data_IF_183300010745
#
_entry.id   IF_183300010745
#
_cell.length_a   1.000
_cell.length_b   1.000
_cell.length_c   1.000
_cell.angle_alpha   90.00
_cell.angle_beta   90.00
_cell.angle_gamma   90.00
#
_symmetry.space_group_name_H-M   'P 1'
#
loop_
_entity.id
_entity.type
_entity.pdbx_description
1 polymer ?
#
# COMPACT_ATOMS: atom_id res chain seq x y z
N UNK A 1 1.54 -13.93 67.40
CA UNK A 1 1.27 -14.16 66.29
C UNK A 1 1.35 -13.45 65.25
N UNK A 2 1.82 -13.30 64.49
CA UNK A 2 1.55 -11.59 63.33
C UNK A 2 0.90 -12.57 62.31
N UNK A 3 -0.19 -11.80 61.81
CA UNK A 3 -1.24 -12.29 61.07
C UNK A 3 -0.52 -11.10 59.50
N UNK A 4 -0.33 -12.62 58.69
CA UNK A 4 0.28 -12.02 57.53
C UNK A 4 -0.90 -11.69 56.55
N UNK A 5 -1.29 -10.68 55.92
CA UNK A 5 -1.91 -9.68 55.04
C UNK A 5 -1.38 -10.03 53.72
N UNK A 6 -2.32 -10.82 53.12
CA UNK A 6 -2.02 -11.10 51.64
C UNK A 6 -2.59 -10.04 50.46
N UNK A 7 -1.65 -9.82 49.63
CA UNK A 7 -1.94 -8.51 48.30
C UNK A 7 -2.01 -9.40 47.75
N UNK A 8 -3.18 -9.53 46.83
CA UNK A 8 -3.63 -10.29 45.51
C UNK A 8 -3.74 -9.20 44.13
N UNK A 9 -2.45 -9.10 43.86
CA UNK A 9 -2.49 -8.35 42.67
C UNK A 9 -2.78 -9.21 41.25
N UNK A 10 -3.98 -8.44 40.75
CA UNK A 10 -5.07 -9.35 40.03
C UNK A 10 -3.92 -8.45 38.31
N UNK A 11 -3.33 -9.62 37.59
CA UNK A 11 -2.73 -9.33 36.79
C UNK A 11 -3.65 -9.29 35.23
N UNK A 12 -4.37 -7.94 34.80
CA UNK A 12 -5.11 -7.92 33.82
C UNK A 12 -4.26 -8.02 32.60
N UNK A 13 -4.63 -9.34 32.14
CA UNK A 13 -3.84 -9.41 30.61
C UNK A 13 -5.16 -8.98 29.91
N UNK A 14 -4.52 -7.78 29.07
CA UNK A 14 -5.14 -7.43 27.81
C UNK A 14 -5.05 -8.24 26.90
N UNK A 15 -5.72 -9.01 26.43
CA UNK A 15 -5.99 -9.58 24.83
C UNK A 15 -5.77 -8.78 24.00
N UNK A 16 -4.54 -8.27 23.26
CA UNK A 16 -4.79 -7.73 21.89
C UNK A 16 -5.06 -8.47 21.03
N UNK A 17 -6.31 -7.81 20.36
CA UNK A 17 -7.03 -8.35 19.00
C UNK A 17 -5.80 -8.39 18.06
N UNK A 18 -5.56 -9.74 17.22
CA UNK A 18 -4.69 -9.61 16.44
C UNK A 18 -5.46 -8.80 15.03
N UNK A 19 -4.40 -7.96 14.71
CA UNK A 19 -4.77 -6.96 13.77
C UNK A 19 -4.66 -7.79 12.53
N UNK A 20 -5.85 -7.66 11.68
CA UNK A 20 -5.26 -8.51 10.75
C UNK A 20 -4.15 -8.49 9.53
N UNK A 21 -3.82 -9.50 8.91
CA UNK A 21 -2.04 -8.76 8.45
C UNK A 21 -3.22 -9.13 6.57
N UNK A 22 -2.13 -8.21 5.81
CA UNK A 22 -1.68 -8.70 4.39
C UNK A 22 -1.82 -9.54 4.36
N UNK A 23 -2.14 -10.47 3.22
CA UNK A 23 -1.65 -11.73 2.44
C UNK A 23 0.02 -11.25 1.93
N UNK A 24 0.99 -11.32 2.49
CA UNK A 24 2.12 -11.13 2.08
C UNK A 24 2.84 -12.09 1.42
N UNK A 25 2.13 -13.55 1.78
CA UNK A 25 2.72 -14.29 0.33
C UNK A 25 2.43 -14.32 -0.93
N UNK A 26 1.06 -13.96 -1.22
CA UNK A 26 0.40 -13.35 -2.16
C UNK A 26 1.12 -12.50 -2.47
N UNK A 27 1.60 -11.20 -1.80
CA UNK A 27 2.00 -10.43 -2.50
C UNK A 27 3.47 -10.28 -2.82
N UNK A 28 4.35 -11.27 -2.63
CA UNK A 28 5.23 -11.66 -2.71
C UNK A 28 5.45 -12.27 -3.88
N UNK A 29 4.73 -13.05 -4.18
CA UNK A 29 4.21 -14.11 -5.36
C UNK A 29 3.78 -13.04 -6.86
N UNK A 30 3.27 -12.42 -6.46
CA UNK A 30 2.81 -10.64 -7.46
C UNK A 30 4.31 -10.09 -7.98
N UNK A 31 4.55 -9.84 -6.68
CA UNK A 31 5.63 -8.79 -6.81
C UNK A 31 7.16 -9.66 -8.03
N UNK A 32 7.37 -10.91 -7.80
CA UNK A 32 7.90 -11.80 -8.26
C UNK A 32 8.15 -11.82 -9.84
N UNK A 33 6.54 -11.63 -10.34
CA UNK A 33 5.95 -12.19 -11.63
C UNK A 33 6.16 -10.59 -12.16
N UNK A 34 5.62 -10.30 -11.38
CA UNK A 34 5.35 -8.73 -11.69
C UNK A 34 6.94 -7.60 -12.57
N UNK A 35 8.18 -8.40 -11.63
CA UNK A 35 8.94 -7.31 -12.06
C UNK A 35 10.04 -8.49 -13.06
N UNK A 36 9.22 -9.84 -13.16
CA UNK A 36 10.36 -10.41 -14.31
C UNK A 36 9.14 -10.10 -15.80
N UNK A 37 8.31 -9.60 -15.76
CA UNK A 37 7.22 -8.82 -17.20
C UNK A 37 7.32 -7.59 -16.77
N UNK A 38 7.79 -7.25 -16.49
CA UNK A 38 7.67 -5.55 -16.53
C UNK A 38 8.21 -4.43 -17.98
N UNK A 39 7.55 -4.36 -18.81
CA UNK A 39 8.08 -3.66 -19.84
C UNK A 39 8.15 -1.75 -20.07
N UNK A 40 7.04 -1.28 -19.08
CA UNK A 40 7.42 -0.11 -18.94
C UNK A 40 7.37 0.27 -17.24
N UNK A 41 8.44 1.20 -16.91
CA UNK A 41 8.92 1.45 -15.79
C UNK A 41 9.81 0.56 -14.87
N UNK A 42 10.46 1.17 -13.27
CA UNK A 42 11.23 0.12 -12.98
C UNK A 42 10.69 -0.64 -11.93
N UNK A 43 10.70 -1.67 -11.35
CA UNK A 43 10.16 -2.28 -10.03
C UNK A 43 11.05 -1.77 -9.17
N UNK A 44 10.49 -1.52 -7.79
CA UNK A 44 11.40 -0.74 -6.55
C UNK A 44 10.48 -1.58 -5.77
N UNK A 45 11.29 -1.30 -4.81
CA UNK A 45 10.55 -1.37 -2.71
C UNK A 45 10.41 -0.69 -1.95
N UNK A 46 9.56 -0.37 -1.60
CA UNK A 46 8.99 0.00 -0.58
C UNK A 46 9.43 0.07 0.83
N UNK A 47 9.38 0.47 1.94
CA UNK A 47 8.71 0.26 3.19
C UNK A 47 7.98 0.97 4.03
N UNK A 48 6.47 0.30 4.57
CA UNK A 48 5.67 0.99 5.33
C UNK A 48 5.91 0.80 6.82
N UNK A 49 7.29 0.02 7.25
CA UNK A 49 8.06 -0.04 8.72
C UNK A 49 6.93 -0.99 8.96
N UNK A 50 6.08 -1.79 8.26
CA UNK A 50 6.00 -3.46 8.59
C UNK A 50 6.64 -4.31 7.15
N UNK A 51 6.71 -4.42 6.70
CA UNK A 51 7.29 -4.84 5.77
C UNK A 51 7.58 -4.10 4.08
N UNK A 52 8.63 -4.76 3.28
CA UNK A 52 8.95 -4.45 1.68
C UNK A 52 7.64 -4.75 1.27
N UNK A 53 7.00 -3.61 0.30
CA UNK A 53 5.98 -3.86 -0.42
C UNK A 53 6.52 -3.32 -1.92
N UNK A 54 6.11 -3.99 -2.90
CA UNK A 54 6.41 -3.76 -4.16
C UNK A 54 6.01 -2.50 -4.77
N UNK A 55 6.56 -1.30 -5.51
CA UNK A 55 6.16 -0.18 -6.14
C UNK A 55 6.39 -0.33 -7.49
N UNK A 56 5.95 0.24 -8.69
CA UNK A 56 6.25 0.62 -10.02
C UNK A 56 6.30 1.95 -10.21
N UNK A 57 8.10 2.58 -10.41
CA UNK A 57 8.27 3.85 -10.55
C UNK A 57 8.37 3.78 -11.96
N UNK A 58 7.52 5.03 -12.47
CA UNK A 58 7.63 5.16 -14.38
C UNK A 58 7.75 7.15 -14.55
N UNK A 59 8.89 7.03 -14.66
CA UNK A 59 9.17 8.57 -15.34
C UNK A 59 8.69 8.92 -16.61
N UNK A 60 8.16 10.46 -16.37
CA UNK A 60 7.77 10.97 -17.52
C UNK A 60 8.62 10.97 -18.84
N UNK A 61 7.36 10.30 -20.16
CA UNK A 61 8.14 11.00 -21.39
C UNK A 61 8.40 12.25 -21.61
N UNK A 62 7.81 12.97 -21.07
CA UNK A 62 7.81 14.43 -21.55
C UNK A 62 8.34 15.45 -20.41
N UNK A 63 8.74 14.74 -19.33
CA UNK A 63 9.38 15.61 -18.00
C UNK A 63 8.32 16.18 -16.71
N UNK A 64 8.11 15.71 -15.87
CA UNK A 64 7.21 15.62 -15.20
C UNK A 64 6.89 17.18 -14.51
N UNK A 65 8.03 17.99 -14.54
CA UNK A 65 8.22 18.95 -13.76
C UNK A 65 8.15 18.69 -12.13
N UNK A 66 6.98 18.67 -11.67
CA UNK A 66 6.89 18.58 -10.21
C UNK A 66 5.86 18.09 -9.77
N UNK A 67 5.32 17.15 -10.51
CA UNK A 67 3.83 16.46 -10.67
C UNK A 67 4.14 15.00 -10.62
N UNK A 68 3.71 14.23 -9.65
CA UNK A 68 3.70 12.90 -10.00
C UNK A 68 1.97 12.28 -9.06
N UNK A 69 1.82 11.06 -9.74
CA UNK A 69 1.11 10.34 -9.05
C UNK A 69 0.76 8.91 -8.33
N UNK A 70 0.48 8.88 -7.11
CA UNK A 70 0.60 7.62 -6.33
C UNK A 70 -0.85 6.67 -7.05
N UNK A 71 -0.57 5.51 -7.88
CA UNK A 71 -1.75 5.01 -8.15
C UNK A 71 -1.99 3.43 -7.22
N UNK A 72 -2.99 3.23 -7.20
CA UNK A 72 -3.22 2.38 -6.23
C UNK A 72 -4.59 1.41 -6.94
N UNK A 73 -4.27 0.48 -6.84
CA UNK A 73 -5.06 -0.86 -6.99
C UNK A 73 -6.29 -1.69 -5.96
N UNK A 74 -7.19 -2.07 -6.98
CA UNK A 74 -8.53 -3.10 -6.03
C UNK A 74 -8.41 -4.41 -5.45
N UNK A 75 -8.86 -4.62 -4.64
CA UNK A 75 -9.43 -6.38 -4.68
C UNK A 75 -8.95 -7.10 -5.48
N UNK A 76 -7.70 -8.08 -5.03
CA UNK A 76 -7.59 -9.13 -6.28
C UNK A 76 -6.52 -8.97 -7.16
N UNK A 77 -6.58 -7.65 -6.98
CA UNK A 77 -5.39 -7.59 -7.94
C UNK A 77 -3.88 -7.10 -7.79
N UNK A 78 -2.82 -6.59 -8.65
CA UNK A 78 -1.67 -5.35 -8.17
C UNK A 78 -0.93 -4.49 -9.08
N UNK A 79 0.19 -3.77 -8.44
CA UNK A 79 0.00 -2.47 -9.15
C UNK A 79 1.10 -2.17 -10.53
N UNK A 80 -0.09 -3.63 -11.64
CA UNK A 80 0.76 -3.92 -12.94
C UNK A 80 -0.19 -4.27 -13.63
N UNK A 81 -1.87 -4.36 -12.60
CA UNK A 81 -2.66 -5.09 -13.36
C UNK A 81 -3.29 -4.89 -14.99
N UNK A 82 -3.58 -5.17 -15.64
CA UNK A 82 -4.23 -5.08 -17.30
C UNK A 82 -4.76 -3.93 -17.30
N UNK A 83 -6.04 -4.25 -16.49
CA UNK A 83 -7.33 -3.63 -17.10
C UNK A 83 -7.65 -1.98 -16.57
N UNK A 84 -6.86 -1.55 -14.99
CA UNK A 84 -7.13 -0.25 -14.96
C UNK A 84 -5.58 0.19 -14.46
N UNK A 85 -4.85 -0.31 -13.94
CA UNK A 85 -3.66 0.05 -12.94
C UNK A 85 -2.31 0.90 -14.18
N UNK A 86 -2.11 -0.84 -15.21
CA UNK A 86 -1.29 -0.64 -16.02
C UNK A 86 -1.62 0.74 -17.21
N UNK A 87 -2.98 0.58 -17.90
CA UNK A 87 -3.15 1.70 -18.54
C UNK A 87 -3.31 3.44 -17.54
N UNK A 88 -3.46 3.42 -16.34
CA UNK A 88 -3.41 4.60 -15.51
C UNK A 88 -1.71 4.57 -15.54
N UNK A 89 -0.62 4.10 -14.75
CA UNK A 89 0.71 4.42 -14.87
C UNK A 89 1.37 4.84 -15.89
N UNK A 90 1.02 3.90 -17.42
CA UNK A 90 1.79 4.33 -18.26
C UNK A 90 0.57 5.60 -19.14
N UNK A 91 -0.05 5.72 -19.27
CA UNK A 91 -0.63 6.90 -20.08
C UNK A 91 -0.67 8.48 -19.66
N UNK A 92 -0.53 8.29 -17.78
CA UNK A 92 -0.37 9.27 -17.40
C UNK A 92 1.04 10.07 -17.38
N UNK A 93 2.03 8.94 -17.39
CA UNK A 93 3.42 8.96 -17.65
C UNK A 93 3.71 9.99 -18.92
N UNK A 94 3.25 9.16 -19.76
CA UNK A 94 3.53 9.67 -21.62
C UNK A 94 2.73 11.51 -21.62
N UNK A 95 1.81 11.78 -20.84
CA UNK A 95 1.21 13.15 -21.06
C UNK A 95 1.81 14.10 -19.82
N UNK A 96 2.96 13.73 -18.90
CA UNK A 96 3.77 14.92 -18.44
C UNK A 96 3.75 14.39 -16.62
N UNK A 97 3.16 13.62 -16.44
CA UNK A 97 3.16 13.15 -14.83
C UNK A 97 4.21 12.28 -14.51
N UNK A 98 4.74 11.86 -13.50
CA UNK A 98 5.83 11.03 -13.26
C UNK A 98 4.74 9.95 -12.25
N UNK A 99 4.92 8.73 -12.11
CA UNK A 99 3.93 7.48 -11.60
C UNK A 99 4.73 6.50 -10.74
N UNK A 100 4.10 6.16 -9.54
CA UNK A 100 4.19 5.33 -8.72
C UNK A 100 2.69 4.26 -8.44
N UNK A 101 2.90 3.47 -8.79
CA UNK A 101 2.31 2.66 -8.96
C UNK A 101 2.80 1.19 -7.59
N UNK A 102 1.64 1.55 -6.76
CA UNK A 102 1.83 0.95 -5.52
C UNK A 102 1.45 -0.79 -4.75
N UNK A 103 1.42 -1.58 -4.61
CA UNK A 103 1.24 -3.02 -3.55
C UNK A 103 0.36 -2.41 -3.02
N UNK A 104 -0.90 -2.49 -2.75
CA UNK A 104 -1.87 -2.30 -1.69
C UNK A 104 -1.90 -3.83 -0.74
N UNK A 105 -2.58 -3.53 0.70
CA UNK A 105 -2.66 -4.61 1.49
C UNK A 105 -3.89 -5.70 0.43
N UNK A 106 -4.05 -7.05 0.48
CA UNK A 106 -4.86 -7.56 -0.21
C UNK A 106 -5.33 -8.78 0.84
N UNK A 107 -6.61 -9.21 0.50
CA UNK A 107 -6.64 -10.85 0.78
C UNK A 107 -6.02 -11.87 -0.08
N UNK A 108 -6.77 -13.04 0.26
CA UNK A 108 -7.09 -14.59 -0.55
C UNK A 108 -8.59 -13.65 -1.54
N UNK A 109 -8.23 -14.54 -2.74
CA UNK A 109 -9.44 -14.40 -3.84
C UNK A 109 -10.53 -14.24 -4.22
N UNK A 110 -10.74 -15.11 -2.84
CA UNK A 110 -11.88 -15.44 -2.42
C UNK A 110 -12.99 -14.70 -1.02
N UNK A 111 -11.84 -13.91 -0.63
CA UNK A 111 -12.01 -12.91 0.91
C UNK A 111 -12.88 -12.28 0.62
N UNK A 112 -14.26 -11.52 0.79
CA UNK A 112 -15.48 -10.99 1.44
C UNK A 112 -15.09 -9.42 1.31
N UNK A 113 -15.77 -8.82 0.90
CA UNK A 113 -15.48 -7.25 0.69
C UNK A 113 -15.40 -6.71 2.78
N UNK A 114 -16.05 -6.63 3.03
CA UNK A 114 -16.21 -6.86 4.54
C UNK A 114 -14.71 -7.29 5.50
N UNK A 115 -13.95 -7.90 4.70
CA UNK A 115 -13.17 -8.53 5.46
C UNK A 115 -11.64 -7.70 5.58
N UNK A 116 -12.07 -6.81 4.17
CA UNK A 116 -10.93 -5.95 4.58
C UNK A 116 -10.43 -4.84 5.19
N UNK A 117 -11.94 -4.44 6.00
CA UNK A 117 -11.64 -4.23 7.17
C UNK A 117 -10.54 -4.23 8.27
N UNK A 118 -10.09 -5.43 8.67
CA UNK A 118 -9.24 -6.10 9.31
C UNK A 118 -7.59 -5.56 8.84
N UNK A 119 -7.59 -5.50 7.65
CA UNK A 119 -6.06 -5.22 6.84
C UNK A 119 -6.13 -3.42 6.89
N UNK A 120 -7.01 -2.55 7.10
CA UNK A 120 -6.76 -1.01 6.43
C UNK A 120 -5.89 -0.48 7.24
N UNK A 121 -5.24 -0.58 8.32
CA UNK A 121 -4.24 -0.36 8.83
C UNK A 121 -2.84 -0.64 8.84
N UNK A 122 -2.88 -0.95 7.47
CA UNK A 122 -1.42 -1.28 6.98
C UNK A 122 -1.39 -0.17 5.72
N UNK A 123 -2.44 0.23 5.38
CA UNK A 123 -2.94 1.86 4.39
C UNK A 123 -1.64 2.92 4.81
N UNK A 124 -2.03 3.40 5.91
CA UNK A 124 -0.87 4.56 5.75
C UNK A 124 0.44 4.44 5.87
N UNK A 125 1.23 3.45 6.26
CA UNK A 125 2.58 3.45 5.66
C UNK A 125 2.88 3.25 4.52
N UNK A 126 1.74 2.23 3.82
CA UNK A 126 2.23 2.47 2.24
C UNK A 126 2.48 3.38 1.32
N UNK A 127 1.37 4.44 1.50
CA UNK A 127 0.79 5.62 1.13
C UNK A 127 1.71 6.20 1.58
N UNK A 128 1.92 6.78 2.41
CA UNK A 128 3.06 8.11 3.41
C UNK A 128 4.41 7.01 2.25
N UNK A 129 5.05 6.13 2.59
CA UNK A 129 6.33 5.76 2.08
C UNK A 129 6.15 6.15 0.56
N UNK A 130 5.16 6.16 -0.29
CA UNK A 130 5.01 6.10 -1.27
C UNK A 130 5.01 8.00 -2.09
N UNK A 131 3.70 8.80 -1.03
CA UNK A 131 4.65 10.00 -1.10
C UNK A 131 6.04 10.64 -0.34
N UNK A 132 6.32 9.79 0.52
CA UNK A 132 7.77 10.15 0.62
C UNK A 132 8.37 10.07 -0.21
N UNK A 133 8.81 8.85 -0.49
CA UNK A 133 9.79 8.77 -1.21
C UNK A 133 9.65 9.99 -3.12
N UNK A 134 8.45 10.43 -3.52
CA UNK A 134 8.01 11.52 -4.53
C UNK A 134 8.70 12.43 -3.60
N UNK A 135 8.04 12.78 -2.96
CA UNK A 135 9.11 14.30 -2.13
C UNK A 135 10.51 14.03 -2.29
N UNK A 136 10.91 13.24 -1.57
CA UNK A 136 12.52 13.29 -1.56
C UNK A 136 12.91 13.58 -2.72
N UNK A 137 11.97 13.07 -4.10
CA UNK A 137 12.74 13.23 -5.72
C UNK A 137 12.44 14.58 -5.64
N UNK A 138 12.19 15.34 -5.02
CA UNK A 138 11.51 16.86 -5.51
C UNK A 138 9.70 16.93 -5.90
N UNK A 139 9.23 16.15 -5.97
CA UNK A 139 7.82 16.01 -6.85
C UNK A 139 6.87 17.01 -5.75
N UNK A 140 6.09 18.37 -5.89
CA UNK A 140 5.56 19.33 -4.87
C UNK A 140 4.39 19.09 -5.13
N UNK A 141 3.71 18.44 -6.57
CA UNK A 141 2.20 18.10 -6.04
C UNK A 141 2.11 16.21 -6.20
N UNK A 142 1.59 15.73 -5.58
CA UNK A 142 1.16 14.09 -5.65
C UNK A 142 -0.16 14.28 -5.58
N UNK A 143 -0.32 13.88 -6.54
CA UNK A 143 -2.29 12.79 -6.40
C UNK A 143 -2.14 11.74 -5.72
N UNK A 144 -3.11 11.12 -5.27
CA UNK A 144 -3.84 9.89 -5.08
C UNK A 144 -4.98 9.76 -6.33
N UNK A 145 -4.39 8.36 -7.14
CA UNK A 145 -5.40 7.79 -7.96
C UNK A 145 -5.75 6.17 -7.44
N UNK A 146 -6.79 5.97 -7.07
CA UNK A 146 -7.16 4.55 -6.55
C UNK A 146 -8.84 4.45 -7.63
N UNK A 147 -8.62 2.90 -7.26
CA UNK A 147 -9.69 2.17 -8.01
C UNK A 147 -10.34 0.83 -7.08
N UNK A 148 -11.77 1.33 -7.00
CA UNK A 148 -12.44 -0.07 -6.56
C UNK A 148 -11.98 -0.02 -4.66
N UNK A 149 -11.57 -1.14 -4.58
CA UNK A 149 -11.31 -1.32 -3.35
C UNK A 149 -9.90 -0.47 -2.46
N UNK A 150 -9.00 0.45 -3.53
CA UNK A 150 -7.67 1.26 -3.45
C UNK A 150 -8.30 2.52 -2.99
N UNK A 151 -9.92 3.01 -3.44
CA UNK A 151 -10.61 4.18 -3.28
C UNK A 151 -10.99 3.96 -1.88
N UNK A 152 -11.51 3.01 -1.25
CA UNK A 152 -12.06 2.88 -0.04
C UNK A 152 -10.94 3.16 1.08
N UNK A 153 -9.86 2.31 0.34
CA UNK A 153 -8.27 2.05 1.30
C UNK A 153 -7.96 3.87 1.73
N UNK A 154 -8.11 4.07 0.29
CA UNK A 154 -7.43 5.68 0.12
C UNK A 154 -8.47 6.98 1.32
N UNK A 155 -9.73 6.37 1.03
CA UNK A 155 -10.36 7.39 1.60
C UNK A 155 -10.41 7.13 3.64
N UNK A 156 -10.51 5.85 3.93
CA UNK A 156 -9.26 5.56 5.26
C UNK A 156 -8.35 6.05 5.72
N UNK A 157 -7.28 6.24 4.30
CA UNK A 157 -6.27 6.78 4.50
C UNK A 157 -6.42 8.57 5.17
N UNK A 158 -7.12 9.16 4.03
CA UNK A 158 -7.44 10.47 4.05
C UNK A 158 -8.12 10.86 4.96
N UNK A 159 -9.12 9.98 5.95
CA UNK A 159 -9.79 10.60 7.18
C UNK A 159 -9.18 10.40 8.59
N UNK A 160 -7.84 9.85 8.50
CA UNK A 160 -7.24 9.93 10.02
C UNK A 160 -6.25 11.23 10.16
#
# INVERSE_FOLDING_TARGET
MRCLSGFVMTLVLAAALPAGATDLQKEKRWAEQVADALLDGEAIYLDDGRAPFLAIETESAVGAGTKAAVIMHGTGVHPNWPTVVLPLRVRLAEVGWHTLSIQMPVLANDAAHEDYAAIYDWVPGRVDAAVSHLREKGFETVVLVAHSQGSAMTAYYLDG
#
